data_IF_933920716160
#
_entry.id   IF_933920716160
#
_cell.length_a   1.000
_cell.length_b   1.000
_cell.length_c   1.000
_cell.angle_alpha   90.00
_cell.angle_beta   90.00
_cell.angle_gamma   90.00
#
_symmetry.space_group_name_H-M   'P 1'
#
loop_
_entity.id
_entity.type
_entity.pdbx_description
1 polymer ?
#
# COMPACT_ATOMS: atom_id res chain seq x y z
N UNK A 1 4.51 -16.05 -9.27
CA UNK A 1 4.29 -14.55 -9.23
C UNK A 1 4.27 -14.30 -7.60
N UNK A 2 4.76 -14.36 -6.57
CA UNK A 2 4.00 -14.66 -5.35
C UNK A 2 4.41 -13.68 -4.50
N UNK A 3 4.86 -12.54 -4.40
CA UNK A 3 4.86 -11.29 -3.89
C UNK A 3 3.77 -10.59 -4.35
N UNK A 4 3.35 -10.41 -5.59
CA UNK A 4 2.17 -9.85 -6.24
C UNK A 4 0.71 -10.43 -5.97
N UNK A 5 0.78 -12.08 -5.36
CA UNK A 5 -0.46 -12.89 -4.78
C UNK A 5 -0.61 -11.99 -3.58
N UNK A 6 0.51 -12.05 -2.76
CA UNK A 6 0.69 -11.84 -1.36
C UNK A 6 -0.08 -9.82 -1.47
N UNK A 7 0.40 -9.53 -1.92
CA UNK A 7 0.09 -7.92 -2.50
C UNK A 7 -1.62 -7.56 -2.41
N UNK A 8 -2.09 -8.24 -3.50
CA UNK A 8 -3.11 -8.64 -4.01
C UNK A 8 -4.56 -9.17 -2.80
N UNK A 9 -3.77 -9.62 -2.02
CA UNK A 9 -4.76 -10.55 -1.16
C UNK A 9 -5.93 -9.77 -0.47
N UNK A 10 -6.81 -10.11 -0.17
CA UNK A 10 -7.85 -9.19 0.34
C UNK A 10 -8.65 -7.85 -0.52
N UNK A 11 -7.23 -7.60 -1.75
CA UNK A 11 -7.91 -6.55 -2.77
C UNK A 11 -8.71 -6.76 -3.75
N UNK A 12 -10.23 -7.07 -3.33
CA UNK A 12 -11.24 -7.29 -4.62
C UNK A 12 -11.20 -6.78 -6.17
N UNK A 13 -10.16 -5.34 -6.07
CA UNK A 13 -10.23 -4.53 -7.27
C UNK A 13 -9.18 -5.14 -8.38
N UNK A 14 -8.18 -5.77 -7.46
CA UNK A 14 -7.20 -6.33 -8.31
C UNK A 14 -7.10 -8.24 -8.74
N UNK A 15 -8.63 -8.46 -8.17
CA UNK A 15 -8.93 -10.08 -8.59
C UNK A 15 -8.84 -10.24 -10.07
N UNK A 16 -9.08 -9.05 -10.97
CA UNK A 16 -8.53 -9.40 -12.09
C UNK A 16 -7.31 -9.91 -12.71
N UNK A 17 -5.93 -9.62 -11.78
CA UNK A 17 -4.54 -10.10 -12.33
C UNK A 17 -4.34 -11.37 -11.95
N UNK A 18 -5.74 -12.52 -10.95
CA UNK A 18 -5.34 -13.68 -10.60
C UNK A 18 -5.50 -14.32 -12.05
N UNK A 19 -6.14 -14.43 -12.88
CA UNK A 19 -5.91 -15.17 -14.27
C UNK A 19 -4.89 -14.70 -15.13
N UNK A 20 -4.29 -13.74 -15.22
CA UNK A 20 -2.51 -13.42 -15.62
C UNK A 20 -1.99 -14.06 -14.72
N UNK A 21 -1.77 -14.08 -13.56
CA UNK A 21 -0.71 -14.65 -12.86
C UNK A 21 -0.62 -16.24 -12.49
N UNK A 22 -2.27 -16.89 -13.30
CA UNK A 22 -2.42 -18.10 -13.48
C UNK A 22 -1.74 -18.53 -14.67
N UNK A 23 -1.87 -17.40 -15.97
CA UNK A 23 -1.26 -17.90 -16.90
C UNK A 23 0.20 -17.51 -17.21
N UNK A 24 1.08 -16.73 -16.55
CA UNK A 24 2.25 -16.66 -15.97
C UNK A 24 2.55 -17.89 -15.33
N UNK A 25 2.37 -18.59 -14.30
CA UNK A 25 3.06 -19.69 -13.21
C UNK A 25 2.57 -21.43 -14.64
N UNK A 26 1.41 -21.23 -15.02
CA UNK A 26 1.10 -22.26 -15.77
C UNK A 26 2.36 -22.72 -17.16
N UNK A 27 2.34 -21.72 -17.63
CA UNK A 27 3.08 -21.52 -18.76
C UNK A 27 4.59 -21.41 -18.99
N UNK A 28 4.88 -21.52 -17.56
CA UNK A 28 6.84 -20.94 -17.34
C UNK A 28 7.38 -22.16 -18.02
N UNK A 29 7.21 -23.28 -18.31
CA UNK A 29 8.07 -24.46 -18.68
C UNK A 29 7.41 -24.44 -20.13
N UNK A 30 6.04 -24.89 -20.08
CA UNK A 30 5.80 -25.93 -21.59
C UNK A 30 5.86 -24.41 -22.77
N UNK A 31 5.28 -23.20 -21.94
CA UNK A 31 5.30 -21.70 -22.94
C UNK A 31 5.31 -20.65 -22.42
N UNK A 32 7.15 -20.45 -22.77
CA UNK A 32 7.55 -19.02 -21.96
C UNK A 32 6.99 -18.32 -22.36
N UNK A 33 6.18 -17.87 -24.24
CA UNK A 33 5.67 -16.99 -24.63
C UNK A 33 4.63 -16.28 -24.06
N UNK A 34 3.26 -17.47 -23.68
CA UNK A 34 2.58 -17.36 -22.78
C UNK A 34 2.85 -16.62 -21.41
N UNK A 35 3.85 -17.07 -20.62
CA UNK A 35 4.60 -16.23 -19.62
C UNK A 35 4.68 -14.95 -19.65
N UNK A 36 5.12 -14.60 -20.50
CA UNK A 36 5.90 -13.31 -21.24
C UNK A 36 4.43 -12.18 -21.22
N UNK A 37 3.78 -12.81 -21.79
CA UNK A 37 2.30 -12.06 -22.73
C UNK A 37 1.66 -11.81 -21.06
N UNK A 38 1.93 -12.88 -20.40
CA UNK A 38 1.14 -13.16 -18.96
C UNK A 38 1.36 -11.42 -17.32
N UNK A 39 2.83 -11.82 -17.85
CA UNK A 39 3.83 -10.73 -16.93
C UNK A 39 3.40 -9.35 -17.66
N UNK A 40 3.61 -9.05 -18.95
CA UNK A 40 3.59 -8.10 -19.70
C UNK A 40 2.10 -7.25 -19.11
N UNK A 41 0.90 -8.36 -19.57
CA UNK A 41 -0.56 -7.85 -19.30
C UNK A 41 -0.93 -7.23 -17.67
N UNK A 42 -0.08 -8.12 -16.58
CA UNK A 42 0.26 -7.67 -15.76
C UNK A 42 0.20 -5.63 -15.64
N UNK A 43 1.72 -5.84 -15.92
CA UNK A 43 1.94 -4.37 -15.85
C UNK A 43 1.35 -3.42 -16.41
N UNK A 44 0.69 -3.38 -17.66
CA UNK A 44 -0.05 -2.87 -18.71
C UNK A 44 -1.28 -2.43 -18.05
N UNK A 45 -1.67 -3.54 -17.01
CA UNK A 45 -3.34 -3.64 -16.52
C UNK A 45 -3.06 -2.69 -14.41
N UNK A 46 -2.19 -2.99 -14.07
CA UNK A 46 -1.55 -2.15 -12.92
C UNK A 46 -1.48 -0.62 -13.11
N UNK A 47 -0.67 -0.40 -14.23
CA UNK A 47 -0.04 0.70 -15.02
C UNK A 47 -1.59 1.48 -15.48
N UNK A 48 -2.20 1.42 -16.21
CA UNK A 48 -3.40 1.94 -16.98
C UNK A 48 -4.35 2.15 -15.40
N UNK A 49 -4.58 0.89 -14.50
CA UNK A 49 -5.47 1.26 -13.48
C UNK A 49 -4.65 2.39 -12.68
N UNK A 50 -4.02 2.69 -12.23
CA UNK A 50 -3.22 4.07 -11.20
C UNK A 50 -2.98 5.00 -12.10
N UNK A 51 -3.03 4.82 -13.44
CA UNK A 51 -3.21 6.25 -14.47
C UNK A 51 -4.37 6.83 -14.72
N UNK A 52 -5.53 5.58 -14.81
CA UNK A 52 -7.03 6.08 -14.14
C UNK A 52 -7.49 6.31 -12.81
N UNK A 53 -7.08 5.79 -12.05
CA UNK A 53 -7.13 6.45 -10.38
C UNK A 53 -6.36 7.78 -10.60
N UNK A 54 -5.45 7.88 -10.87
CA UNK A 54 -4.92 9.85 -11.06
C UNK A 54 -5.55 10.50 -12.12
N UNK A 55 -6.28 10.28 -12.95
CA UNK A 55 -7.14 11.26 -13.95
C UNK A 55 -5.73 11.30 -15.16
N UNK A 56 -4.86 10.55 -15.21
CA UNK A 56 -3.68 10.86 -15.58
C UNK A 56 -3.80 10.10 -17.42
N UNK A 57 -4.21 11.20 -18.54
CA UNK A 57 -4.27 10.24 -19.84
C UNK A 57 -3.14 9.91 -20.83
N UNK A 58 -3.55 8.78 -20.90
CA UNK A 58 -2.35 8.24 -21.91
C UNK A 58 -3.25 7.17 -23.19
N UNK A 59 -1.94 7.22 -24.17
CA UNK A 59 -2.45 6.51 -25.53
C UNK A 59 -2.95 5.22 -25.48
N UNK A 60 -3.92 4.65 -26.17
CA UNK A 60 -4.94 3.66 -26.07
C UNK A 60 -3.54 2.53 -26.58
N UNK A 61 -2.48 2.80 -27.34
CA UNK A 61 -1.25 2.37 -28.17
C UNK A 61 -0.16 2.46 -27.17
N UNK A 62 -0.04 3.28 -26.32
CA UNK A 62 1.05 3.48 -25.38
C UNK A 62 2.05 1.55 -25.27
N UNK A 63 2.98 2.29 -24.92
CA UNK A 63 4.12 0.91 -25.03
C UNK A 63 4.06 0.99 -23.33
N UNK A 64 4.04 -0.47 -22.99
CA UNK A 64 4.14 -0.83 -21.62
C UNK A 64 5.22 -0.10 -20.52
N UNK A 65 6.39 -0.44 -21.11
CA UNK A 65 7.23 0.65 -20.34
C UNK A 65 7.23 1.91 -20.34
N UNK A 66 6.02 2.91 -21.56
CA UNK A 66 5.85 4.24 -21.45
C UNK A 66 4.94 4.37 -19.95
N UNK A 67 3.79 3.19 -20.30
CA UNK A 67 2.67 3.14 -19.28
C UNK A 67 3.13 2.83 -17.82
N UNK A 68 4.05 1.87 -17.81
CA UNK A 68 5.33 1.70 -16.18
C UNK A 68 6.02 3.22 -15.86
N UNK A 69 6.34 3.31 -16.58
CA UNK A 69 7.21 5.25 -16.42
C UNK A 69 6.23 5.93 -15.88
N UNK A 70 5.29 6.65 -16.56
CA UNK A 70 3.65 7.39 -16.38
C UNK A 70 3.63 7.66 -15.09
N UNK A 71 2.98 5.49 -14.42
CA UNK A 71 2.90 4.71 -13.64
C UNK A 71 3.40 5.40 -12.08
N UNK A 72 4.67 5.24 -12.55
CA UNK A 72 5.56 5.80 -11.51
C UNK A 72 6.03 7.05 -11.04
N UNK A 73 5.96 7.63 -12.05
CA UNK A 73 6.35 9.07 -12.08
C UNK A 73 5.31 9.99 -11.62
N UNK A 74 3.81 9.27 -11.19
CA UNK A 74 2.92 9.99 -10.83
C UNK A 74 2.73 9.41 -9.65
N UNK A 75 3.67 8.55 -8.86
CA UNK A 75 3.29 8.14 -7.37
C UNK A 75 4.43 9.33 -6.46
N UNK A 76 3.79 9.26 -5.35
CA UNK A 76 4.18 10.25 -4.11
C UNK A 76 5.97 10.24 -4.09
N UNK A 77 6.53 8.83 -3.78
CA UNK A 77 7.96 8.65 -3.90
C UNK A 77 8.90 9.44 -4.80
N UNK A 78 8.09 9.81 -5.96
CA UNK A 78 8.80 9.92 -6.98
C UNK A 78 8.29 11.69 -7.25
N UNK A 79 7.51 11.82 -6.62
CA UNK A 79 7.37 13.74 -6.79
C UNK A 79 8.09 14.65 -5.66
N UNK A 80 8.29 14.32 -4.31
CA UNK A 80 8.87 14.72 -3.48
C UNK A 80 10.60 14.69 -2.64
N UNK A 81 10.73 14.50 -4.45
CA UNK A 81 12.72 14.48 -3.84
C UNK A 81 13.42 16.01 -4.42
N UNK A 82 14.23 16.05 -3.51
CA UNK A 82 15.25 17.55 -4.07
C UNK A 82 15.67 17.06 -5.30
N UNK A 83 16.49 18.12 -5.72
CA UNK A 83 17.22 18.47 -7.40
C UNK A 83 18.00 17.38 -7.70
N UNK A 84 18.38 17.00 -6.54
CA UNK A 84 19.96 15.69 -6.67
C UNK A 84 18.86 14.67 -6.58
N UNK A 85 17.98 14.44 -5.89
CA UNK A 85 17.32 12.55 -5.55
C UNK A 85 16.49 12.51 -7.01
N UNK A 86 15.89 13.86 -7.96
CA UNK A 86 15.14 13.84 -9.06
C UNK A 86 15.86 12.94 -9.74
N UNK A 87 17.49 13.11 -10.29
CA UNK A 87 18.17 13.09 -11.25
C UNK A 87 18.36 11.38 -11.30
N UNK A 88 18.45 10.80 -9.70
CA UNK A 88 18.82 9.39 -9.72
C UNK A 88 17.54 8.88 -9.49
N UNK A 89 16.30 9.29 -9.13
CA UNK A 89 15.14 8.61 -9.83
C UNK A 89 14.86 8.57 -10.75
N UNK A 90 14.59 9.82 -11.83
CA UNK A 90 14.80 9.32 -12.93
C UNK A 90 15.71 8.04 -14.02
N UNK A 91 16.60 7.76 -13.26
CA UNK A 91 17.56 6.90 -13.69
C UNK A 91 16.74 5.70 -13.56
N UNK A 92 16.56 5.20 -12.30
CA UNK A 92 15.56 4.25 -11.62
C UNK A 92 14.19 3.68 -12.83
N UNK A 93 13.62 5.10 -13.10
CA UNK A 93 12.73 5.27 -13.89
C UNK A 93 12.58 4.58 -14.98
N UNK A 94 13.85 5.03 -15.75
CA UNK A 94 14.67 4.77 -16.87
C UNK A 94 14.53 3.11 -16.70
N UNK A 95 15.21 2.57 -15.94
CA UNK A 95 15.68 1.32 -15.69
C UNK A 95 14.18 0.41 -15.64
N UNK A 96 13.31 0.85 -15.23
CA UNK A 96 12.11 0.13 -14.73
C UNK A 96 11.52 -0.21 -16.44
N UNK A 97 11.02 1.09 -16.81
CA UNK A 97 11.03 1.06 -18.69
C UNK A 97 11.26 0.60 -19.06
N UNK A 98 13.20 0.14 -19.32
CA UNK A 98 13.53 -0.10 -20.32
C UNK A 98 13.54 -1.95 -19.67
N UNK A 99 13.33 -2.72 -18.80
CA UNK A 99 12.93 -3.29 -18.17
C UNK A 99 11.42 -4.12 -18.14
N UNK A 100 10.38 -3.60 -18.54
CA UNK A 100 9.04 -3.58 -18.90
C UNK A 100 9.09 -3.32 -20.50
N UNK A 101 9.84 -2.86 -20.99
CA UNK A 101 9.83 -2.74 -22.40
C UNK A 101 10.44 -4.03 -22.88
N UNK A 102 11.19 -4.62 -22.20
CA UNK A 102 12.51 -6.03 -23.03
C UNK A 102 11.23 -6.90 -22.64
N UNK A 103 10.56 -7.11 -21.44
CA UNK A 103 9.95 -7.92 -21.50
C UNK A 103 8.61 -8.12 -22.40
N UNK A 104 8.54 -7.00 -23.01
CA UNK A 104 7.46 -6.79 -24.07
C UNK A 104 7.91 -7.18 -25.36
N UNK A 105 9.28 -7.24 -25.56
CA UNK A 105 9.98 -7.20 -26.43
C UNK A 105 10.38 -8.36 -26.73
N UNK A 106 10.55 -9.26 -25.60
CA UNK A 106 11.09 -10.74 -25.40
C UNK A 106 10.11 -11.40 -26.56
N UNK A 107 9.08 -11.00 -26.25
CA UNK A 107 7.88 -12.01 -27.47
C UNK A 107 7.72 -11.35 -28.36
N UNK A 108 7.77 -10.90 -28.80
CA UNK A 108 8.37 -10.45 -30.51
C UNK A 108 9.49 -10.85 -31.18
N UNK A 109 10.92 -11.50 -30.57
CA UNK A 109 11.98 -11.75 -31.25
C UNK A 109 11.76 -13.61 -31.21
N UNK A 110 11.41 -13.99 -29.56
CA UNK A 110 11.16 -15.40 -29.50
C UNK A 110 9.46 -16.43 -29.77
N UNK A 111 8.68 -15.65 -29.74
CA UNK A 111 7.30 -15.61 -30.55
C UNK A 111 7.19 -16.52 -31.16
N UNK A 112 6.47 -18.21 -30.97
CA UNK A 112 5.97 -18.97 -31.78
C UNK A 112 5.26 -18.30 -32.54
N UNK A 113 4.37 -17.38 -32.49
CA UNK A 113 4.27 -16.67 -33.78
C UNK A 113 4.73 -15.19 -34.43
N UNK A 114 6.08 -15.12 -33.91
CA UNK A 114 7.04 -14.05 -34.55
C UNK A 114 7.36 -14.69 -36.22
N UNK A 115 6.18 -13.88 -37.10
CA UNK A 115 6.64 -14.15 -38.59
C UNK A 115 7.65 -14.82 -38.81
N UNK A 116 7.79 -15.67 -39.30
CA UNK A 116 8.79 -16.05 -40.13
C UNK A 116 10.04 -17.49 -39.25
N UNK A 117 9.51 -17.68 -37.96
CA UNK A 117 10.66 -18.21 -37.10
C UNK A 117 10.85 -20.11 -37.56
N UNK A 118 11.97 -20.91 -38.06
CA UNK A 118 12.12 -22.35 -38.39
C UNK A 118 11.76 -23.19 -37.16
N UNK A 119 11.45 -24.13 -37.08
CA UNK A 119 10.92 -25.54 -36.44
C UNK A 119 12.00 -25.67 -35.38
N UNK A 120 13.08 -25.04 -35.82
CA UNK A 120 14.68 -24.94 -34.80
C UNK A 120 14.92 -23.95 -34.12
N UNK A 121 14.21 -22.71 -33.80
CA UNK A 121 14.54 -21.85 -33.14
C UNK A 121 14.71 -21.86 -31.50
N UNK A 122 15.76 -21.01 -31.34
CA UNK A 122 16.20 -21.27 -30.09
C UNK A 122 15.15 -21.50 -28.77
N UNK A 123 15.52 -22.27 -28.12
CA UNK A 123 14.43 -22.46 -26.76
C UNK A 123 15.00 -20.81 -26.03
N UNK A 124 13.75 -20.69 -25.48
CA UNK A 124 14.00 -18.98 -24.59
C UNK A 124 14.96 -19.47 -23.48
N UNK A 125 15.90 -18.39 -23.30
CA UNK A 125 16.66 -18.72 -21.69
C UNK A 125 16.28 -18.86 -20.62
N UNK A 126 16.20 -19.77 -20.12
CA UNK A 126 15.11 -20.68 -18.79
C UNK A 126 15.79 -19.21 -17.37
N UNK A 127 17.05 -18.84 -17.75
CA UNK A 127 17.30 -17.88 -16.55
C UNK A 127 16.81 -16.61 -17.28
N UNK A 128 16.82 -16.26 -18.20
CA UNK A 128 16.62 -14.56 -18.69
C UNK A 128 14.78 -14.69 -18.55
N UNK A 129 14.06 -15.56 -18.63
CA UNK A 129 12.60 -15.84 -18.05
C UNK A 129 12.21 -15.65 -16.87
N UNK A 130 13.24 -16.74 -15.80
CA UNK A 130 13.19 -16.58 -14.45
C UNK A 130 13.51 -14.93 -14.08
N UNK A 131 14.21 -14.17 -14.73
CA UNK A 131 14.73 -13.00 -14.44
C UNK A 131 13.60 -11.93 -14.70
N UNK A 132 12.96 -12.02 -15.85
CA UNK A 132 11.89 -10.99 -16.26
C UNK A 132 10.36 -11.59 -15.98
N UNK A 133 9.75 -12.50 -15.56
CA UNK A 133 8.82 -12.80 -14.67
C UNK A 133 9.65 -12.35 -13.02
N UNK A 134 10.45 -12.34 -12.93
CA UNK A 134 10.74 -11.96 -10.93
C UNK A 134 10.86 -10.57 -10.68
N UNK A 135 11.50 -9.98 -12.17
CA UNK A 135 11.39 -8.49 -12.17
C UNK A 135 9.91 -7.79 -12.70
N UNK A 136 8.76 -8.39 -13.02
CA UNK A 136 7.48 -8.14 -13.19
C UNK A 136 6.23 -8.46 -12.01
N UNK A 137 7.70 -9.32 -10.98
CA UNK A 137 6.52 -9.91 -10.01
C UNK A 137 7.01 -8.33 -8.93
N UNK A 138 8.06 -8.30 -8.96
CA UNK A 138 8.75 -7.33 -7.99
C UNK A 138 8.27 -5.61 -8.45
N UNK A 139 8.35 -5.20 -9.75
CA UNK A 139 7.92 -3.99 -10.49
C UNK A 139 5.98 -3.59 -9.83
N UNK A 140 5.73 -4.85 -10.22
CA UNK A 140 4.06 -4.96 -10.25
C UNK A 140 3.20 -4.72 -8.90
N UNK A 141 4.08 -5.44 -7.93
CA UNK A 141 3.78 -5.41 -6.01
C UNK A 141 3.99 -4.19 -5.79
N UNK A 142 5.55 -3.52 -6.03
CA UNK A 142 5.84 -2.33 -6.21
C UNK A 142 4.96 -1.13 -6.40
N UNK A 143 4.63 -1.45 -7.48
CA UNK A 143 3.40 -0.25 -7.76
C UNK A 143 2.19 -0.12 -7.45
N UNK A 144 1.47 -1.32 -6.70
CA UNK A 144 0.48 -1.66 -6.30
C UNK A 144 0.22 -0.75 -4.66
N UNK A 145 1.59 -1.21 -3.84
CA UNK A 145 1.95 -1.21 -2.62
C UNK A 145 2.05 0.74 -2.78
N UNK A 146 2.95 1.06 -3.59
CA UNK A 146 2.98 2.34 -3.53
C UNK A 146 1.92 3.39 -3.80
N UNK A 147 1.06 2.63 -4.67
CA UNK A 147 -0.19 3.62 -4.91
C UNK A 147 -1.50 3.63 -3.62
N UNK A 148 -0.80 2.47 -3.29
CA UNK A 148 -1.65 1.79 -1.94
C UNK A 148 -1.64 3.63 -0.89
N UNK A 149 -0.34 3.62 -0.82
CA UNK A 149 -0.24 4.47 0.21
C UNK A 149 -0.57 6.34 -0.37
N UNK A 150 -0.61 6.53 -1.56
CA UNK A 150 -1.49 7.57 -2.35
C UNK A 150 -2.40 7.67 -2.16
N UNK A 151 -3.13 8.13 -1.39
CA UNK A 151 -4.84 8.59 -1.14
C UNK A 151 -5.16 9.85 -1.20
N UNK A 152 -4.49 10.93 -1.35
CA UNK A 152 -4.43 12.36 -1.38
C UNK A 152 -4.57 12.37 -2.58
N UNK A 153 -4.21 11.55 -4.11
CA UNK A 153 -3.88 12.12 -5.04
C UNK A 153 -5.35 11.15 -6.30
N UNK A 154 -6.17 10.59 -5.50
CA UNK A 154 -6.71 9.31 -6.04
C UNK A 154 -8.04 9.98 -6.42
N UNK A 155 -8.78 10.04 -7.74
CA UNK A 155 -10.01 10.16 -8.44
C UNK A 155 -11.04 9.49 -7.77
N UNK A 156 -10.52 8.05 -7.53
CA UNK A 156 -11.26 6.76 -7.46
C UNK A 156 -11.12 6.35 -5.64
N UNK A 157 -11.86 6.13 -5.11
CA UNK A 157 -11.69 5.45 -3.85
C UNK A 157 -12.62 4.14 -3.81
N UNK A 158 -11.85 3.54 -2.92
CA UNK A 158 -12.94 1.84 -3.00
C UNK A 158 -12.80 1.54 -1.15
N UNK A 159 -14.59 1.22 -1.17
CA UNK A 159 -14.65 0.70 0.03
C UNK A 159 -13.79 -0.36 0.67
N UNK A 160 -13.74 -1.08 0.16
CA UNK A 160 -12.77 -2.54 0.65
C UNK A 160 -11.94 -2.10 1.15
N UNK A 161 -11.18 -1.18 0.74
CA UNK A 161 -9.38 -0.25 0.76
C UNK A 161 -9.67 0.11 2.32
N UNK A 162 -10.56 0.64 2.67
CA UNK A 162 -10.52 1.54 4.25
C UNK A 162 -11.38 1.07 4.92
N UNK A 163 -10.93 -0.35 5.66
CA UNK A 163 -12.07 -0.69 6.18
C UNK A 163 -11.69 -0.24 8.01
N UNK A 164 -10.44 0.29 8.26
CA UNK A 164 -10.39 0.81 9.90
C UNK A 164 -11.42 2.44 9.69
N UNK A 165 -11.54 2.83 8.55
CA UNK A 165 -12.18 4.12 8.94
C UNK A 165 -13.77 3.84 8.32
N UNK A 166 -14.17 2.84 7.59
CA UNK A 166 -15.72 2.52 7.69
C UNK A 166 -16.01 1.47 8.88
N UNK A 167 -15.11 1.13 10.06
CA UNK A 167 -15.22 0.82 11.50
C UNK A 167 -15.63 1.59 11.99
N UNK A 168 -14.77 2.98 11.90
CA UNK A 168 -14.95 4.38 12.80
C UNK A 168 -16.20 4.66 12.46
N UNK A 169 -16.42 4.80 11.38
CA UNK A 169 -17.44 5.58 10.81
C UNK A 169 -18.59 4.89 11.13
N UNK A 170 -18.94 3.58 11.44
CA UNK A 170 -19.87 3.24 11.55
C UNK A 170 -20.32 2.33 12.96
N UNK A 171 -18.87 2.25 14.30
CA UNK A 171 -19.17 2.58 15.22
C UNK A 171 -19.21 3.82 16.21
N UNK A 172 -18.58 4.74 15.59
CA UNK A 172 -18.71 6.12 16.18
C UNK A 172 -20.41 7.02 15.62
N UNK A 173 -21.38 6.34 14.64
CA UNK A 173 -21.97 6.89 14.02
C UNK A 173 -23.39 6.35 15.33
N UNK A 174 -24.11 7.51 16.10
CA UNK A 174 -25.11 7.54 16.86
C UNK A 174 -26.84 6.75 16.17
N UNK A 175 -26.50 7.22 14.81
CA UNK A 175 -27.86 6.87 13.72
C UNK A 175 -27.35 5.91 12.72
N UNK A 176 -28.27 5.07 12.29
CA UNK A 176 -27.82 4.10 11.21
C UNK A 176 -29.18 5.07 10.35
N UNK A 177 -28.58 4.96 9.06
CA UNK A 177 -29.93 5.32 8.22
C UNK A 177 -30.63 4.25 7.68
N UNK A 178 -32.39 4.48 7.92
CA UNK A 178 -33.21 3.57 7.20
C UNK A 178 -33.86 3.89 5.79
N UNK A 179 -33.79 3.06 5.20
CA UNK A 179 -34.11 3.50 3.61
C UNK A 179 -35.32 1.94 3.20
N UNK A 180 -37.04 2.30 3.44
CA UNK A 180 -38.03 1.54 3.26
C UNK A 180 -37.91 0.37 3.77
N UNK A 181 -37.56 0.52 5.50
CA UNK A 181 -36.93 -0.87 6.96
C UNK A 181 -35.70 -1.11 5.98
N UNK A 182 -34.99 -0.97 5.44
CA UNK A 182 -33.84 -1.94 4.96
C UNK A 182 -32.74 -0.68 6.24
N UNK A 183 -31.85 -1.38 7.09
CA UNK A 183 -31.04 -0.62 7.54
C UNK A 183 -29.53 -0.63 7.26
N UNK A 184 -28.94 1.24 7.15
CA UNK A 184 -27.88 0.34 5.88
C UNK A 184 -26.88 0.88 7.25
N UNK A 185 -25.26 0.51 6.70
CA UNK A 185 -24.34 1.09 7.92
C UNK A 185 -24.12 2.44 6.87
N UNK A 186 -23.95 3.29 8.04
CA UNK A 186 -23.17 4.85 8.04
C UNK A 186 -22.43 4.73 6.96
N UNK A 187 -21.26 3.95 7.01
CA UNK A 187 -19.77 4.00 6.38
C UNK A 187 -20.49 3.44 4.83
N UNK A 188 -20.98 2.94 4.64
CA UNK A 188 -21.96 2.61 3.24
C UNK A 188 -22.70 3.62 2.76
N UNK A 189 -23.79 4.14 3.68
CA UNK A 189 -24.31 5.18 3.23
C UNK A 189 -23.37 6.45 2.86
N UNK A 190 -22.43 6.59 3.69
CA UNK A 190 -21.68 7.83 2.98
C UNK A 190 -20.82 7.37 1.88
N UNK A 191 -20.53 6.57 1.23
CA UNK A 191 -20.25 5.80 0.17
C UNK A 191 -20.81 6.11 -1.08
N UNK A 192 -21.59 6.14 -0.95
CA UNK A 192 -23.13 6.90 -1.70
C UNK A 192 -22.82 7.75 -2.34
N UNK A 193 -21.86 8.69 -1.62
CA UNK A 193 -21.36 9.68 -2.35
C UNK A 193 -19.82 9.87 -2.11
N UNK A 194 -19.28 9.64 -3.44
CA UNK A 194 -17.52 9.18 -3.56
C UNK A 194 -16.46 11.04 -3.17
N UNK A 195 -17.33 11.86 -2.91
CA UNK A 195 -16.60 12.91 -2.83
C UNK A 195 -16.78 13.27 -1.53
N UNK A 196 -17.94 13.23 -0.59
CA UNK A 196 -18.59 13.30 0.51
C UNK A 196 -17.04 12.27 1.02
N UNK A 197 -17.13 10.90 0.72
CA UNK A 197 -16.84 9.69 1.47
C UNK A 197 -15.05 10.16 1.18
N UNK A 198 -14.48 10.48 0.58
CA UNK A 198 -13.14 10.91 0.06
C UNK A 198 -12.55 12.33 1.17
N UNK A 199 -13.56 13.21 1.06
CA UNK A 199 -13.27 14.19 2.14
C UNK A 199 -13.01 13.94 3.29
N UNK A 200 -14.33 12.97 4.29
CA UNK A 200 -14.08 12.58 5.38
C UNK A 200 -12.92 11.48 6.15
N UNK A 201 -12.57 10.80 4.90
CA UNK A 201 -11.80 9.72 4.46
C UNK A 201 -10.26 10.27 4.72
N UNK A 202 -10.10 11.74 3.91
CA UNK A 202 -8.88 12.63 4.21
C UNK A 202 -8.55 13.41 5.68
N UNK A 203 -10.13 13.97 6.39
CA UNK A 203 -9.99 14.35 7.85
C UNK A 203 -9.36 13.26 8.69
N UNK A 204 -9.79 11.96 8.60
CA UNK A 204 -9.60 10.84 9.58
C UNK A 204 -8.60 10.42 9.32
N UNK A 205 -7.67 10.33 8.15
CA UNK A 205 -6.12 10.27 7.86
C UNK A 205 -5.17 11.13 8.47
N UNK A 206 -5.55 12.43 8.25
CA UNK A 206 -5.05 13.34 8.64
C UNK A 206 -4.89 13.87 9.92
N UNK A 207 -5.50 13.80 10.97
CA UNK A 207 -6.13 14.10 12.27
C UNK A 207 -5.55 12.51 12.84
N UNK A 208 -5.20 11.27 12.31
CA UNK A 208 -4.81 10.08 12.94
C UNK A 208 -2.72 11.13 12.46
N UNK A 209 -2.54 11.12 11.26
CA UNK A 209 -1.04 11.36 11.22
C UNK A 209 -0.62 12.54 11.93
N UNK A 210 -1.41 13.69 12.18
CA UNK A 210 -1.11 14.99 13.27
C UNK A 210 -0.84 14.28 14.36
N UNK A 211 -1.97 13.38 15.14
CA UNK A 211 -1.64 13.07 16.39
C UNK A 211 -0.37 12.36 16.35
N UNK A 212 -0.16 11.22 15.47
CA UNK A 212 1.03 10.45 15.91
C UNK A 212 2.50 11.35 15.89
N UNK A 213 2.59 12.18 14.95
CA UNK A 213 3.68 13.17 14.27
C UNK A 213 3.64 14.07 15.61
N UNK A 214 2.50 14.54 16.25
CA UNK A 214 3.02 15.29 17.68
C UNK A 214 3.08 14.65 18.82
N UNK A 215 2.83 13.59 18.58
CA UNK A 215 3.42 12.36 20.12
C UNK A 215 4.60 11.96 19.68
N UNK A 216 5.03 12.01 18.71
CA UNK A 216 6.17 12.13 18.00
C UNK A 216 7.43 12.96 18.70
N UNK A 217 7.14 13.95 18.47
CA UNK A 217 7.62 15.34 18.62
C UNK A 217 7.33 15.91 20.17
N UNK A 218 6.46 15.72 20.74
CA UNK A 218 5.89 15.79 22.09
C UNK A 218 7.49 16.32 23.17
N UNK A 219 7.37 17.45 23.79
CA UNK A 219 8.56 17.89 24.85
C UNK A 219 8.25 17.88 25.72
N UNK A 220 7.04 17.79 26.06
CA UNK A 220 6.58 17.94 27.89
C UNK A 220 5.21 16.86 28.32
N UNK A 221 5.36 16.92 29.19
CA UNK A 221 4.12 15.64 30.01
C UNK A 221 2.90 15.99 29.72
N UNK A 222 2.31 17.41 29.75
CA UNK A 222 1.31 17.98 29.18
C UNK A 222 0.36 17.62 28.39
N UNK A 223 1.20 17.96 26.81
CA UNK A 223 1.49 17.87 25.58
C UNK A 223 0.78 16.42 25.67
N UNK A 224 1.95 15.22 26.02
CA UNK A 224 2.12 13.96 25.86
C UNK A 224 1.14 13.67 26.19
N UNK A 225 0.72 14.07 27.18
CA UNK A 225 -0.50 13.64 28.05
C UNK A 225 -2.10 13.55 27.25
N UNK A 226 -1.95 15.02 26.88
CA UNK A 226 -3.00 15.39 25.82
C UNK A 226 -3.29 14.66 24.59
N UNK A 227 -2.16 14.28 23.85
CA UNK A 227 -2.45 13.60 22.72
C UNK A 227 -2.55 12.07 22.97
N UNK A 228 -2.12 11.51 23.41
CA UNK A 228 -2.66 10.30 23.84
C UNK A 228 -4.55 10.30 24.24
N UNK A 229 -4.70 10.84 25.09
CA UNK A 229 -5.81 10.89 25.37
C UNK A 229 -7.02 11.04 24.00
N UNK A 230 -6.16 11.75 23.13
CA UNK A 230 -7.20 11.85 21.77
C UNK A 230 -6.66 10.98 20.40
N UNK A 231 -5.70 9.93 21.06
CA UNK A 231 -5.42 9.10 20.13
C UNK A 231 -6.19 7.64 20.56
N UNK A 232 -6.59 7.71 22.26
CA UNK A 232 -7.24 6.31 22.80
C UNK A 232 -8.57 5.63 22.28
N UNK A 233 -9.68 6.93 21.58
CA UNK A 233 -10.40 6.62 20.56
C UNK A 233 -10.41 5.76 19.43
N UNK A 234 -9.26 6.12 18.82
CA UNK A 234 -8.72 5.35 17.21
C UNK A 234 -7.64 4.63 17.33
N UNK A 235 -7.48 3.83 18.79
CA UNK A 235 -6.51 2.73 19.10
C UNK A 235 -6.96 1.75 18.03
N UNK A 236 -8.28 1.39 18.10
CA UNK A 236 -8.84 0.33 17.02
C UNK A 236 -8.76 0.32 15.85
N UNK A 237 -8.19 1.40 15.08
CA UNK A 237 -8.35 2.38 13.74
C UNK A 237 -6.95 2.57 13.58
N UNK A 238 -6.25 2.44 14.71
CA UNK A 238 -4.47 2.43 13.29
C UNK A 238 -4.24 0.90 12.71
N UNK A 239 -4.09 1.74 11.42
CA UNK A 239 -2.74 0.72 10.68
C UNK A 239 -1.45 -0.17 11.55
N UNK A 240 -1.15 -0.93 10.76
CA UNK A 240 0.17 -1.86 11.68
C UNK A 240 1.47 -0.70 11.71
N UNK A 241 1.20 0.27 10.35
CA UNK A 241 2.63 1.11 10.66
C UNK A 241 2.28 2.51 11.63
N UNK A 242 1.22 2.97 11.33
CA UNK A 242 0.63 3.88 12.67
C UNK A 242 1.14 3.40 14.18
N UNK A 243 0.40 1.76 14.19
CA UNK A 243 0.80 1.28 15.43
C UNK A 243 2.42 1.01 15.97
N UNK A 244 2.66 1.19 14.75
CA UNK A 244 4.56 0.67 14.93
C UNK A 244 4.82 2.29 15.45
N UNK A 245 4.86 3.00 14.25
CA UNK A 245 5.13 4.85 15.08
C UNK A 245 4.57 5.30 16.57
N UNK A 246 3.39 5.05 17.13
CA UNK A 246 2.64 5.09 18.28
C UNK A 246 4.25 4.29 19.38
N UNK A 247 4.21 2.60 19.08
CA UNK A 247 5.11 2.14 20.11
C UNK A 247 6.16 2.78 20.24
N UNK A 248 7.31 3.03 18.79
CA UNK A 248 8.38 3.35 18.90
C UNK A 248 8.40 4.71 20.08
N UNK A 249 7.33 5.71 19.62
CA UNK A 249 7.04 6.93 20.68
C UNK A 249 7.26 6.80 21.92
N UNK A 250 6.53 5.30 22.22
CA UNK A 250 6.39 5.12 23.73
C UNK A 250 8.08 4.68 24.35
N UNK A 251 8.59 4.46 23.15
CA UNK A 251 10.46 3.71 23.50
C UNK A 251 10.73 5.32 23.95
N UNK A 252 10.54 6.28 22.81
CA UNK A 252 11.80 7.04 22.41
C UNK A 252 11.18 8.70 23.39
N UNK A 253 9.76 8.38 23.81
CA UNK A 253 9.61 10.20 24.17
C UNK A 253 9.87 9.22 26.01
N UNK A 254 10.46 10.05 26.93
CA UNK A 254 10.51 10.19 28.39
C UNK A 254 9.27 10.68 29.21
N UNK A 255 8.68 11.36 28.55
CA UNK A 255 7.85 11.88 29.51
C UNK A 255 6.24 10.63 29.24
N UNK A 256 5.90 9.49 28.27
CA UNK A 256 5.25 8.41 28.04
C UNK A 256 5.49 7.79 29.62
N UNK A 257 7.03 7.65 30.15
CA UNK A 257 7.07 6.96 31.00
C UNK A 257 6.23 7.68 32.72
N UNK A 258 6.03 8.78 32.54
CA UNK A 258 5.98 9.59 33.36
C UNK A 258 4.16 9.55 33.45
N UNK A 259 3.92 9.49 31.94
CA UNK A 259 1.85 9.29 32.10
C UNK A 259 1.66 7.48 32.22
N UNK A 260 2.37 6.33 32.20
CA UNK A 260 2.11 5.50 32.62
C UNK A 260 1.46 5.45 34.22
N UNK A 261 2.08 6.19 35.01
CA UNK A 261 1.94 6.04 36.85
C UNK A 261 0.31 7.12 36.85
N UNK A 262 -0.45 7.82 35.59
CA UNK A 262 -1.34 8.37 35.95
C UNK A 262 -2.40 7.73 35.80
N UNK A 263 -2.50 6.70 35.37
CA UNK A 263 -3.82 5.96 34.83
C UNK A 263 -4.52 5.85 33.67
N UNK A 264 -5.05 7.19 33.59
CA UNK A 264 -5.96 7.00 32.34
C UNK A 264 -5.36 6.78 30.81
N UNK A 265 -3.76 7.73 30.54
CA UNK A 265 -2.94 7.25 29.59
C UNK A 265 -2.35 6.22 29.43
N UNK A 266 -2.82 5.62 30.45
CA UNK A 266 -1.81 3.88 30.30
C UNK A 266 -2.49 2.91 29.47
N UNK A 267 -3.65 3.14 29.40
CA UNK A 267 -4.66 2.50 28.30
C UNK A 267 -4.36 2.16 27.03
N UNK A 268 -3.85 3.22 26.33
CA UNK A 268 -2.95 3.32 24.87
C UNK A 268 -1.62 2.25 25.24
N UNK A 269 -0.64 2.50 25.68
CA UNK A 269 0.29 1.64 25.79
C UNK A 269 -0.22 0.36 26.37
N UNK A 270 -0.60 0.41 27.41
CA UNK A 270 -1.28 -1.58 27.98
C UNK A 270 -1.76 -2.21 26.84
N UNK A 271 -3.06 -1.28 26.02
CA UNK A 271 -3.08 -1.92 24.96
C UNK A 271 -2.60 -2.76 24.17
N UNK A 272 -1.42 -1.86 23.77
CA UNK A 272 0.07 -1.90 22.76
C UNK A 272 0.34 -3.27 23.26
N UNK A 273 1.14 -3.72 24.28
CA UNK A 273 1.57 -4.44 25.06
C UNK A 273 1.04 -6.30 24.72
N UNK A 274 -0.52 -5.87 25.51
CA UNK A 274 -1.17 -7.02 25.92
C UNK A 274 -2.11 -7.65 24.62
N UNK A 275 -2.53 -7.02 23.62
CA UNK A 275 -3.43 -6.46 22.56
C UNK A 275 -3.12 -6.68 21.10
N UNK A 276 -1.80 -5.95 21.23
CA UNK A 276 -1.05 -6.03 19.76
C UNK A 276 0.39 -5.91 19.81
N UNK A 277 0.72 -7.41 20.76
CA UNK A 277 2.36 -7.71 20.89
C UNK A 277 2.62 -8.48 19.49
N UNK A 278 1.55 -9.23 19.33
CA UNK A 278 1.96 -9.69 17.72
C UNK A 278 2.21 -8.94 16.31
N UNK A 279 1.93 -7.41 16.15
CA UNK A 279 2.07 -6.54 15.35
C UNK A 279 3.29 -5.75 15.39
N UNK A 280 4.01 -6.12 16.54
CA UNK A 280 5.21 -5.39 16.38
C UNK A 280 6.56 -6.03 16.66
N UNK A 281 8.02 -5.86 16.39
CA UNK A 281 9.11 -6.71 16.60
C UNK A 281 9.24 -6.70 17.82
N UNK A 282 9.89 -8.09 18.01
CA UNK A 282 11.13 -8.50 19.45
C UNK A 282 11.69 -7.37 19.99
N UNK A 283 12.36 -6.70 19.27
CA UNK A 283 12.82 -5.25 19.90
C UNK A 283 12.39 -4.07 20.16
N UNK A 284 10.82 -3.73 19.47
CA UNK A 284 10.13 -3.23 19.51
C UNK A 284 9.49 -3.23 21.08
N UNK A 285 8.85 -4.34 21.10
CA UNK A 285 8.13 -5.35 22.01
C UNK A 285 9.04 -4.87 23.29
N UNK A 286 10.40 -5.50 23.02
CA UNK A 286 10.98 -5.10 24.15
C UNK A 286 11.48 -4.22 24.93
N UNK A 287 11.86 -3.23 24.03
CA UNK A 287 12.22 -1.45 23.90
C UNK A 287 11.02 -0.98 24.64
N UNK A 288 9.64 -1.61 24.39
CA UNK A 288 8.40 -0.93 25.23
C UNK A 288 8.60 -1.44 26.29
N UNK A 289 8.69 -2.64 26.69
CA UNK A 289 8.48 -3.70 28.52
C UNK A 289 9.91 -2.73 28.88
N UNK A 290 10.45 -2.60 28.68
CA UNK A 290 11.81 -2.08 29.05
C UNK A 290 11.63 -0.35 29.79
N UNK A 291 11.13 0.22 28.46
CA UNK A 291 10.50 1.56 29.25
C UNK A 291 9.38 1.41 29.93
N UNK A 292 8.44 0.34 30.24
CA UNK A 292 7.53 0.20 31.32
C UNK A 292 7.83 -0.11 32.62
N UNK A 293 9.06 -0.95 32.30
CA UNK A 293 9.65 -1.26 33.93
C UNK A 293 10.44 -0.22 34.70
N UNK A 294 10.92 0.90 33.65
CA UNK A 294 12.23 1.64 34.58
C UNK A 294 11.56 2.26 35.24
N UNK A 295 10.29 2.45 35.66
CA UNK A 295 9.30 3.34 36.60
C UNK A 295 8.46 2.57 37.57
N UNK A 296 8.56 1.71 37.59
CA UNK A 296 8.15 0.69 38.99
C UNK A 296 9.15 0.86 40.30
N UNK A 297 9.93 2.07 39.92
CA UNK A 297 11.03 2.30 40.99
C UNK A 297 11.42 3.61 40.86
#
# INVERSE_FOLDING_TARGET
MQKLKEVITGKSRWNGLLSYISLVEENKTSNPNASLDGAKSILETISKTILSDKNISYRSDESVGNLVKLAFSSLPIFTKFSEIEAEKSKAILNAFATISNSVGMFRNDHGFFAHGQDLQSEKFDRYLLDLAISSSDLLASFLIISHAEDLKDRKRVYYEENDEFNRYIDETSEEYPIVKGIQLSPSRALFSDQDAYKEELLIFINEKINLIERLEKSENFISTRSICSSLIPLRDYLTENELKRVARSGINNPHIYRILGHGYTRGLFTWVIKEKSSSLSAEELSGLEIAFTKKLY
#
